data_IF_648569129006
#
_entry.id   IF_648569129006
#
_cell.length_a   1.000
_cell.length_b   1.000
_cell.length_c   1.000
_cell.angle_alpha   90.00
_cell.angle_beta   90.00
_cell.angle_gamma   90.00
#
_symmetry.space_group_name_H-M   'P 1'
#
loop_
_entity.id
_entity.type
_entity.pdbx_description
1 polymer ?
#
# COMPACT_ATOMS: atom_id res chain seq x y z
N UNK A 1 7.02 -9.35 -18.85
CA UNK A 1 5.65 -8.84 -19.35
C UNK A 1 4.55 -9.33 -18.16
N UNK A 2 4.59 -10.70 -16.81
CA UNK A 2 4.11 -10.87 -16.27
C UNK A 2 3.46 -10.03 -14.98
N UNK A 3 5.05 -9.51 -14.59
CA UNK A 3 5.45 -8.81 -13.48
C UNK A 3 4.30 -7.39 -13.72
N UNK A 4 4.45 -6.67 -15.02
CA UNK A 4 4.07 -5.35 -15.09
C UNK A 4 2.03 -5.76 -15.39
N UNK A 5 1.44 -6.80 -15.49
CA UNK A 5 0.60 -6.96 -15.14
C UNK A 5 -0.27 -7.61 -13.80
N UNK A 6 0.99 -7.81 -13.11
CA UNK A 6 0.26 -8.02 -11.44
C UNK A 6 0.63 -6.51 -10.78
N UNK A 7 0.86 -5.72 -11.45
CA UNK A 7 1.51 -4.45 -11.30
C UNK A 7 0.04 -3.73 -11.17
N UNK A 8 -0.24 -3.74 -12.51
CA UNK A 8 -1.62 -3.15 -12.99
C UNK A 8 -2.61 -3.53 -12.23
N UNK A 9 -3.07 -5.18 -11.95
CA UNK A 9 -3.77 -5.38 -11.46
C UNK A 9 -3.64 -5.27 -9.96
N UNK A 10 -2.49 -4.45 -9.30
CA UNK A 10 -2.37 -4.89 -8.00
C UNK A 10 -3.30 -2.95 -7.63
N UNK A 11 -2.35 -2.35 -8.64
CA UNK A 11 -3.11 -1.13 -8.16
C UNK A 11 -4.53 -0.80 -8.91
N UNK A 12 -5.32 -1.79 -9.62
CA UNK A 12 -7.04 -1.94 -9.74
C UNK A 12 -7.51 -2.43 -8.96
N UNK A 13 -6.97 -3.12 -8.14
CA UNK A 13 -7.92 -3.55 -6.60
C UNK A 13 -7.57 -3.02 -5.46
N UNK A 14 -5.91 -2.41 -5.85
CA UNK A 14 -5.79 -1.17 -4.74
C UNK A 14 -6.70 0.08 -4.80
N UNK A 15 -6.68 0.58 -5.90
CA UNK A 15 -7.55 1.89 -6.29
C UNK A 15 -9.37 1.65 -5.79
N UNK A 16 -9.93 0.62 -6.34
CA UNK A 16 -11.12 0.03 -5.80
C UNK A 16 -10.88 0.26 -4.13
N UNK A 17 -10.18 -0.40 -3.85
CA UNK A 17 -10.37 -0.66 -2.17
C UNK A 17 -10.45 1.15 -1.39
N UNK A 18 -9.11 1.47 -1.88
CA UNK A 18 -9.48 3.18 -1.44
C UNK A 18 -10.62 4.13 -1.98
N UNK A 19 -11.58 3.33 -3.13
CA UNK A 19 -12.55 4.43 -3.51
C UNK A 19 -13.54 3.65 -2.47
N UNK A 20 -13.94 2.86 -2.10
CA UNK A 20 -14.86 2.60 -1.13
C UNK A 20 -14.64 3.17 0.16
N UNK A 21 -13.16 3.35 0.46
CA UNK A 21 -12.76 3.97 2.11
C UNK A 21 -13.13 5.67 1.46
N UNK A 22 -12.99 5.77 0.34
CA UNK A 22 -13.43 7.21 0.21
C UNK A 22 -14.92 7.54 0.26
N UNK A 23 -15.50 6.84 -0.12
CA UNK A 23 -17.26 6.88 -0.10
C UNK A 23 -17.63 6.25 0.71
N UNK A 24 -16.77 5.80 1.97
CA UNK A 24 -17.57 5.52 3.17
C UNK A 24 -16.90 6.95 4.29
N UNK A 25 -15.98 7.43 3.58
CA UNK A 25 -15.30 8.92 4.56
C UNK A 25 -14.92 8.16 5.72
N UNK A 26 -13.87 6.76 5.90
CA UNK A 26 -12.79 6.06 5.69
C UNK A 26 -11.78 6.42 5.72
N UNK A 27 -10.84 6.92 6.51
CA UNK A 27 -9.32 7.83 6.11
C UNK A 27 -9.08 5.99 5.95
N UNK A 28 -8.17 5.98 4.76
CA UNK A 28 -7.04 4.86 4.84
C UNK A 28 -5.63 5.39 5.45
N UNK A 29 -4.77 4.44 5.94
CA UNK A 29 -3.23 4.96 6.64
C UNK A 29 -2.39 5.40 6.08
N UNK A 30 -1.25 6.18 6.28
CA UNK A 30 -0.12 6.74 5.75
C UNK A 30 -0.23 7.34 5.25
N UNK A 31 0.58 7.52 3.67
CA UNK A 31 0.87 8.75 2.86
C UNK A 31 -0.91 9.09 2.04
N UNK A 32 -1.66 7.46 1.95
CA UNK A 32 -2.91 7.38 1.09
C UNK A 32 -3.81 8.05 1.87
N UNK A 33 -3.70 7.87 3.46
CA UNK A 33 -4.28 8.56 4.50
C UNK A 33 -4.39 10.04 4.49
N UNK A 34 -3.20 10.37 4.80
CA UNK A 34 -3.14 11.91 4.59
C UNK A 34 -3.51 12.54 3.53
N UNK A 35 -3.27 11.69 2.51
CA UNK A 35 -3.57 12.65 1.48
C UNK A 35 -4.71 12.71 0.69
N UNK A 36 -5.99 11.65 1.69
CA UNK A 36 -7.10 11.47 1.68
C UNK A 36 -7.90 12.53 2.51
N UNK A 37 -7.55 13.02 3.66
CA UNK A 37 -7.33 13.78 4.57
C UNK A 37 -7.52 14.95 4.38
N UNK A 38 -6.25 15.20 3.78
CA UNK A 38 -5.96 17.04 3.03
C UNK A 38 -6.73 17.41 2.00
N UNK A 39 -7.20 16.41 0.74
CA UNK A 39 -7.81 16.41 0.24
C UNK A 39 -9.87 17.20 0.52
N UNK A 40 -10.06 16.43 1.71
CA UNK A 40 -11.25 16.77 2.20
C UNK A 40 -10.92 18.38 2.64
N UNK A 41 -9.84 18.31 2.94
CA UNK A 41 -9.41 19.91 4.05
C UNK A 41 -9.19 21.03 2.91
N UNK A 42 -8.33 20.71 1.96
CA UNK A 42 -7.90 22.10 0.68
C UNK A 42 -8.62 21.83 -0.74
N UNK A 43 -9.79 20.90 -0.62
CA UNK A 43 -10.79 20.96 -1.85
C UNK A 43 -9.83 20.55 -3.31
N UNK A 44 -8.89 19.88 -3.30
CA UNK A 44 -7.86 19.76 -3.98
C UNK A 44 -7.94 17.77 -4.34
N UNK A 45 -7.69 17.66 -5.46
CA UNK A 45 -8.03 16.33 -6.11
C UNK A 45 -6.50 15.42 -5.38
N UNK A 46 -7.58 14.39 -4.59
CA UNK A 46 -6.49 13.34 -3.91
C UNK A 46 -5.28 12.65 -4.62
N UNK A 47 -5.37 12.73 -6.01
CA UNK A 47 -3.95 12.21 -7.13
C UNK A 47 -2.63 13.59 -6.43
N UNK A 48 -3.23 14.47 -6.76
CA UNK A 48 -2.36 15.90 -6.81
C UNK A 48 -1.54 15.67 -5.62
N UNK A 49 -2.12 15.64 -3.93
CA UNK A 49 -1.53 15.71 -2.93
C UNK A 49 -0.88 14.31 -3.05
N UNK A 50 -1.36 13.17 -3.01
CA UNK A 50 -1.14 12.34 -2.69
C UNK A 50 0.72 12.07 -3.93
N UNK A 51 0.59 12.75 -5.05
CA UNK A 51 1.87 12.57 -5.72
C UNK A 51 2.56 13.26 -5.17
N UNK A 52 2.57 14.73 -4.37
CA UNK A 52 3.31 15.34 -3.60
C UNK A 52 3.51 15.30 -2.42
N UNK A 53 2.73 14.22 -1.17
CA UNK A 53 3.28 14.00 -0.25
C UNK A 53 4.45 13.11 -0.32
N UNK A 54 3.88 12.32 -1.53
CA UNK A 54 5.30 11.06 -1.89
C UNK A 54 6.24 11.15 -2.50
N UNK A 55 7.08 13.00 -2.84
CA UNK A 55 8.23 13.17 -3.08
C UNK A 55 9.46 12.82 -2.33
N UNK A 56 9.38 13.00 -0.87
CA UNK A 56 10.69 12.46 -0.39
C UNK A 56 10.40 11.48 -0.11
N UNK A 57 9.69 9.94 -0.09
CA UNK A 57 9.67 9.05 -0.60
C UNK A 57 9.96 8.19 -1.34
N UNK A 58 10.13 8.96 -2.83
CA UNK A 58 10.68 8.98 -4.17
C UNK A 58 12.02 9.08 -3.86
N UNK A 59 12.16 9.89 -3.38
CA UNK A 59 13.56 10.34 -2.85
C UNK A 59 14.30 9.35 -2.38
N UNK A 60 13.83 9.12 -0.99
CA UNK A 60 14.11 8.13 -0.23
C UNK A 60 14.42 6.36 -0.97
N UNK A 61 13.84 6.13 -2.35
CA UNK A 61 13.46 5.04 -2.49
C UNK A 61 14.52 4.71 -3.56
N UNK A 62 14.91 5.80 -4.25
CA UNK A 62 15.99 5.65 -5.32
C UNK A 62 17.66 5.84 -4.63
N UNK A 63 17.66 6.10 -3.38
CA UNK A 63 18.62 5.58 -3.02
C UNK A 63 19.27 4.58 -1.94
N UNK A 64 17.80 3.77 -1.72
CA UNK A 64 17.61 2.66 -0.71
C UNK A 64 16.94 1.56 -1.67
N UNK A 65 16.38 1.25 -2.26
CA UNK A 65 16.07 0.56 -3.34
C UNK A 65 16.43 0.10 -4.45
N UNK A 66 17.04 1.55 -5.36
CA UNK A 66 17.20 1.45 -6.84
C UNK A 66 16.52 2.42 -7.58
N UNK A 67 16.92 2.29 -8.99
CA UNK A 67 15.74 3.29 -9.81
C UNK A 67 14.83 1.82 -10.47
N UNK A 68 15.16 0.93 -10.71
CA UNK A 68 14.03 -0.25 -11.16
C UNK A 68 12.73 -0.12 -10.27
N UNK A 69 13.31 -0.35 -8.72
CA UNK A 69 12.01 -0.12 -7.78
C UNK A 69 11.05 1.36 -7.73
N UNK A 70 12.29 1.90 -7.52
CA UNK A 70 11.67 3.34 -7.90
C UNK A 70 10.62 3.80 -8.92
N UNK A 71 11.25 4.00 -10.30
CA UNK A 71 10.47 3.88 -11.30
C UNK A 71 9.14 3.01 -11.62
N UNK A 72 9.01 1.60 -11.06
CA UNK A 72 7.76 1.14 -10.83
C UNK A 72 6.71 1.69 -9.66
N UNK A 73 7.34 1.85 -8.98
CA UNK A 73 6.39 2.72 -7.44
C UNK A 73 5.88 3.54 -7.82
N UNK A 74 6.75 4.45 -8.54
CA UNK A 74 6.45 6.00 -9.29
C UNK A 74 5.08 5.95 -10.00
N UNK A 75 5.30 4.48 -11.43
CA UNK A 75 4.56 4.00 -12.18
C UNK A 75 3.36 3.82 -11.91
N UNK A 76 2.89 2.79 -10.39
CA UNK A 76 2.02 2.28 -10.12
C UNK A 76 1.37 3.56 -8.92
N UNK A 77 2.02 4.81 -8.59
CA UNK A 77 1.42 5.45 -7.68
C UNK A 77 0.53 6.60 -9.04
N UNK A 78 1.07 6.52 -9.96
CA UNK A 78 0.43 7.47 -10.51
C UNK A 78 -0.57 6.35 -11.29
N UNK A 79 -0.32 5.09 -11.50
CA UNK A 79 -1.58 4.41 -11.96
C UNK A 79 -2.93 4.28 -11.17
N UNK A 80 -2.53 4.23 -10.02
CA UNK A 80 -3.29 4.20 -8.58
C UNK A 80 -4.37 5.61 -8.88
N UNK A 81 -3.20 6.80 -8.81
CA UNK A 81 -3.89 8.43 -9.15
C UNK A 81 -4.67 8.50 -10.21
N UNK A 82 -4.31 7.74 -11.44
CA UNK A 82 -5.03 7.96 -12.37
C UNK A 82 -6.77 7.11 -11.81
N UNK A 83 -6.75 5.95 -11.74
CA UNK A 83 -7.79 5.06 -11.37
C UNK A 83 -8.68 5.78 -10.29
N UNK A 84 -7.78 6.30 -8.86
CA UNK A 84 -8.58 7.13 -8.40
C UNK A 84 -9.15 8.38 -8.92
N UNK A 85 -8.86 8.95 -10.09
CA UNK A 85 -9.45 10.41 -10.46
C UNK A 85 -10.63 9.93 -10.87
N UNK A 86 -10.69 8.93 -12.20
CA UNK A 86 -11.78 8.36 -12.69
C UNK A 86 -13.06 8.69 -11.79
N UNK A 87 -13.44 8.51 -10.68
CA UNK A 87 -14.18 8.42 -9.72
C UNK A 87 -14.81 9.23 -9.74
N UNK A 88 -14.60 10.18 -10.51
CA UNK A 88 -15.74 11.67 -10.83
C UNK A 88 -16.74 11.69 -11.61
N UNK A 89 -16.65 10.38 -12.81
CA UNK A 89 -16.93 9.92 -13.56
C UNK A 89 -18.08 8.66 -13.37
N UNK A 90 -17.86 8.08 -11.54
CA UNK A 90 -18.84 7.06 -10.67
C UNK A 90 -19.93 7.79 -10.72
N UNK A 91 -21.29 7.01 -10.40
CA UNK A 91 -21.98 7.62 -9.61
C UNK A 91 -22.07 7.68 -7.98
N UNK A 92 -22.21 8.93 -7.27
CA UNK A 92 -22.03 9.27 -6.08
C UNK A 92 -22.69 7.81 -5.07
N UNK A 93 -22.09 6.80 -4.90
CA UNK A 93 -22.71 5.80 -3.89
C UNK A 93 -21.84 5.95 -1.97
N UNK A 94 -23.17 6.43 -1.19
CA UNK A 94 -22.76 5.92 0.36
C UNK A 94 -22.44 4.72 1.15
N UNK A 95 -21.54 4.40 1.48
CA UNK A 95 -21.45 2.71 2.51
C UNK A 95 -21.60 3.51 3.58
N UNK A 96 -21.97 2.43 4.78
CA UNK A 96 -21.73 2.61 6.27
C UNK A 96 -20.50 1.89 6.29
N UNK A 97 -20.02 3.29 7.16
CA UNK A 97 -18.73 3.56 7.66
C UNK A 97 -17.88 2.33 7.72
N UNK A 98 -18.58 1.22 8.48
CA UNK A 98 -17.86 0.17 9.47
C UNK A 98 -17.72 -0.84 7.42
N UNK A 99 -19.19 -0.98 6.92
CA UNK A 99 -18.95 -2.23 5.80
C UNK A 99 -17.83 -1.22 4.89
N UNK A 100 -17.61 -0.37 4.56
CA UNK A 100 -16.44 0.61 3.75
C UNK A 100 -15.09 0.36 4.93
N UNK A 101 -14.90 0.76 6.09
CA UNK A 101 -13.80 0.70 6.45
C UNK A 101 -12.95 -1.44 6.55
N UNK A 102 -14.08 -2.24 6.67
CA UNK A 102 -13.54 -3.78 6.59
C UNK A 102 -13.59 -4.17 4.71
N UNK A 103 -14.51 -3.95 4.04
CA UNK A 103 -14.45 -4.14 2.30
C UNK A 103 -13.17 -3.19 2.06
N UNK A 104 -12.95 -2.40 2.52
CA UNK A 104 -12.43 -1.38 1.62
C UNK A 104 -10.46 -1.50 2.25
N UNK A 105 -10.45 -1.69 3.63
CA UNK A 105 -9.01 -2.22 3.78
C UNK A 105 -8.83 -4.00 3.64
N UNK A 106 -9.65 -5.02 3.54
CA UNK A 106 -9.64 -5.99 2.49
C UNK A 106 -9.20 -5.89 1.29
N UNK A 107 -9.81 -5.44 0.33
CA UNK A 107 -9.35 -5.06 -1.11
C UNK A 107 -8.07 -3.99 -1.28
N UNK A 108 -8.17 -3.30 -1.04
CA UNK A 108 -6.62 -2.33 -0.49
C UNK A 108 -5.66 -3.17 -0.09
N UNK A 109 -5.41 -4.19 1.14
CA UNK A 109 -4.38 -5.11 1.77
C UNK A 109 -4.32 -6.30 0.64
N UNK A 110 -5.24 -6.21 -0.56
CA UNK A 110 -4.78 -7.19 -1.56
C UNK A 110 -4.15 -6.80 -2.33
N UNK A 111 -4.56 -5.66 -2.97
CA UNK A 111 -3.92 -5.10 -4.00
C UNK A 111 -2.51 -4.53 -3.48
N UNK A 112 -2.48 -4.08 -2.06
CA UNK A 112 -0.72 -4.14 -1.52
C UNK A 112 -0.24 -5.16 -1.72
N UNK A 113 -0.77 -6.44 -1.15
CA UNK A 113 0.52 -7.27 -1.17
C UNK A 113 0.33 -8.10 -2.95
N UNK A 114 -0.33 -7.71 -3.75
CA UNK A 114 -0.15 -8.57 -4.95
C UNK A 114 1.34 -7.30 -5.41
N UNK A 115 1.01 -5.66 -5.28
CA UNK A 115 2.25 -5.06 -5.49
C UNK A 115 3.34 -5.10 -4.77
N UNK A 116 3.71 -5.97 -3.21
CA UNK A 116 4.88 -6.17 -2.80
C UNK A 116 5.18 -7.05 -3.21
N UNK A 117 4.24 -8.10 -3.37
CA UNK A 117 5.05 -9.49 -3.86
C UNK A 117 5.97 -9.29 -5.65
N UNK A 118 5.55 -7.93 -6.33
CA UNK A 118 5.68 -7.87 -7.54
C UNK A 118 6.95 -6.53 -7.29
N UNK A 119 6.95 -6.36 -6.11
CA UNK A 119 8.69 -5.39 -5.71
C UNK A 119 8.33 -3.97 -6.41
N UNK A 120 7.20 -3.77 -6.41
CA UNK A 120 6.36 -2.42 -6.31
C UNK A 120 5.83 -1.94 -5.28
N UNK A 121 4.89 -0.86 -5.35
CA UNK A 121 4.58 -0.27 -4.20
C UNK A 121 3.88 1.26 -4.06
N UNK A 122 3.18 1.17 -3.39
CA UNK A 122 2.20 2.37 -3.44
C UNK A 122 2.32 4.28 -2.95
N UNK A 123 3.60 4.22 -2.86
CA UNK A 123 4.99 5.12 -2.18
C UNK A 123 4.58 5.09 -0.66
N UNK A 124 5.22 5.98 0.12
CA UNK A 124 5.16 6.46 1.45
C UNK A 124 5.43 5.81 2.27
N UNK A 125 4.82 5.58 3.47
CA UNK A 125 4.92 4.14 4.30
C UNK A 125 4.90 2.59 3.82
N UNK A 126 4.79 2.72 2.58
CA UNK A 126 4.77 1.32 2.04
C UNK A 126 5.90 1.20 1.22
N UNK A 127 6.82 2.24 0.78
CA UNK A 127 8.49 1.81 0.98
C UNK A 127 8.96 1.61 1.59
N UNK A 128 8.94 2.40 3.00
CA UNK A 128 9.58 2.11 4.34
C UNK A 128 9.34 0.58 4.48
N UNK A 129 8.17 0.08 4.51
CA UNK A 129 7.35 -1.45 4.79
C UNK A 129 8.14 -2.17 4.31
N UNK A 130 8.65 -2.65 2.60
CA UNK A 130 9.17 -3.10 2.05
C UNK A 130 10.35 -2.87 2.00
N UNK A 131 11.11 -1.65 2.10
CA UNK A 131 12.24 -1.37 3.06
C UNK A 131 13.05 -2.35 4.27
N UNK A 132 12.24 -1.93 5.28
CA UNK A 132 12.67 -2.57 6.60
C UNK A 132 11.75 -4.59 6.45
N UNK A 133 11.29 -4.82 5.52
CA UNK A 133 11.47 -6.53 5.21
C UNK A 133 12.69 -6.99 4.15
N UNK A 134 13.51 -6.05 3.23
CA UNK A 134 14.67 -6.19 2.38
C UNK A 134 15.61 -6.06 3.22
N UNK A 135 15.60 -5.21 4.06
CA UNK A 135 16.65 -4.69 4.91
C UNK A 135 16.79 -5.88 6.36
N UNK A 136 15.78 -5.67 7.36
CA UNK A 136 16.06 -6.39 8.42
C UNK A 136 14.82 -7.60 8.40
N UNK A 137 14.27 -8.49 7.71
CA UNK A 137 13.64 -9.51 7.31
C UNK A 137 12.00 -8.89 8.23
N UNK A 138 11.99 -7.62 8.63
CA UNK A 138 10.89 -7.23 9.38
C UNK A 138 9.15 -7.82 8.71
N UNK A 139 8.23 -7.91 9.69
CA UNK A 139 6.93 -7.97 9.06
C UNK A 139 6.51 -6.85 8.13
N UNK A 140 6.22 -6.81 6.68
CA UNK A 140 5.61 -5.54 6.51
C UNK A 140 4.28 -4.98 6.86
N UNK A 141 3.62 -5.61 6.54
CA UNK A 141 1.97 -5.53 7.75
C UNK A 141 2.19 -5.15 8.97
N UNK A 142 3.06 -5.02 9.66
CA UNK A 142 3.23 -4.72 10.85
C UNK A 142 3.83 -3.26 11.09
N UNK A 143 4.84 -3.39 9.63
CA UNK A 143 5.46 -1.58 9.92
C UNK A 143 4.59 -0.59 9.45
N UNK A 144 4.06 -1.18 8.40
CA UNK A 144 2.57 -0.25 7.79
C UNK A 144 1.66 0.17 8.63
N UNK A 145 1.35 -1.02 9.30
CA UNK A 145 -0.13 -0.81 10.74
C UNK A 145 0.32 0.21 11.80
N UNK A 146 1.72 0.05 11.92
CA UNK A 146 2.19 1.07 12.82
C UNK A 146 2.64 2.71 12.14
N UNK A 147 3.20 2.53 11.23
CA UNK A 147 3.19 3.91 10.35
C UNK A 147 1.83 4.56 10.46
N UNK A 148 0.58 3.88 9.62
CA UNK A 148 -0.49 4.14 9.93
C UNK A 148 -1.23 4.42 11.02
N UNK A 149 -1.14 3.87 11.87
CA UNK A 149 -1.57 4.11 13.45
C UNK A 149 -1.45 5.62 13.31
N UNK A 150 0.14 5.92 13.73
CA UNK A 150 0.58 6.87 13.77
C UNK A 150 -0.03 7.95 13.60
N UNK A 151 -0.34 7.81 12.24
CA UNK A 151 -1.23 9.25 11.51
C UNK A 151 -2.26 8.93 11.38
N UNK A 152 -3.01 8.45 11.73
CA UNK A 152 -4.34 8.52 12.17
C UNK A 152 -4.22 8.70 13.45
N UNK A 153 -3.41 8.32 14.43
CA UNK A 153 -3.31 8.86 15.51
C UNK A 153 -3.88 10.76 15.64
N UNK A 154 -2.40 11.05 15.08
CA UNK A 154 -2.11 12.40 14.83
C UNK A 154 -3.13 13.39 13.72
N UNK A 155 -3.87 12.54 13.17
CA UNK A 155 -5.06 13.08 11.98
C UNK A 155 -6.31 12.83 12.85
N UNK A 156 -6.57 12.37 13.91
CA UNK A 156 -7.46 11.82 15.01
C UNK A 156 -8.43 13.18 15.61
N UNK A 157 -7.62 14.42 15.73
CA UNK A 157 -8.13 15.57 16.16
C UNK A 157 -8.65 16.20 15.15
N UNK A 158 -8.60 16.00 14.09
CA UNK A 158 -8.92 16.80 12.58
C UNK A 158 -10.44 16.20 12.25
N UNK A 159 -10.30 14.78 11.95
CA UNK A 159 -11.53 13.95 11.58
C UNK A 159 -12.02 13.42 12.55
N UNK A 160 -11.97 13.92 14.07
CA UNK A 160 -13.28 12.93 14.61
C UNK A 160 -12.90 11.81 15.24
N UNK A 161 -12.82 11.32 16.35
CA UNK A 161 -12.92 10.37 17.21
C UNK A 161 -13.67 9.04 16.34
N UNK A 162 -15.00 9.19 15.89
CA UNK A 162 -15.79 8.36 15.34
C UNK A 162 -15.35 7.95 13.70
N UNK A 163 -14.67 8.44 13.22
CA UNK A 163 -14.00 8.70 11.95
C UNK A 163 -12.94 7.53 12.15
N UNK A 164 -12.04 8.02 13.06
CA UNK A 164 -10.91 7.77 13.42
C UNK A 164 -10.98 6.03 13.66
N UNK A 165 -12.28 5.66 15.06
CA UNK A 165 -11.87 4.47 14.97
C UNK A 165 -11.73 3.28 13.83
N UNK A 166 -13.08 3.76 13.19
CA UNK A 166 -13.21 3.00 11.59
C UNK A 166 -12.16 3.53 10.56
N UNK A 167 -11.25 4.14 10.79
CA UNK A 167 -9.95 4.11 9.64
C UNK A 167 -9.00 3.24 10.63
N UNK A 168 -9.12 2.80 12.31
CA UNK A 168 -8.11 2.03 12.80
C UNK A 168 -8.42 0.83 12.55
N UNK A 169 -9.82 0.09 12.14
CA UNK A 169 -9.95 -0.93 12.03
C UNK A 169 -9.85 -1.45 10.76
N UNK A 170 -9.89 -0.02 9.71
CA UNK A 170 -9.22 -0.76 8.18
C UNK A 170 -8.05 -0.48 8.06
N UNK A 171 -7.28 0.08 8.46
CA UNK A 171 -5.62 -0.35 8.71
C UNK A 171 -4.59 -1.23 9.30
N UNK A 172 -5.93 -1.81 10.63
CA UNK A 172 -5.52 -3.31 11.02
C UNK A 172 -5.98 -3.98 9.86
N UNK A 173 -6.93 -4.18 9.47
CA UNK A 173 -7.47 -4.95 8.04
C UNK A 173 -6.34 -4.98 7.36
N UNK A 174 -6.38 -4.10 6.73
CA UNK A 174 -4.53 -3.59 5.76
C UNK A 174 -3.65 -4.27 6.01
N UNK A 175 -3.16 -3.82 7.44
CA UNK A 175 -2.03 -4.44 7.69
C UNK A 175 -1.90 -6.21 8.18
N UNK A 176 -3.14 -6.76 8.50
CA UNK A 176 -3.29 -8.15 8.37
C UNK A 176 -3.23 -8.84 7.16
N UNK A 177 -3.53 -8.06 6.47
CA UNK A 177 -4.11 -9.13 4.95
C UNK A 177 -2.61 -9.03 4.73
N UNK A 178 -1.75 -7.81 4.56
CA UNK A 178 -0.69 -7.96 4.13
C UNK A 178 0.75 -8.67 4.92
N UNK A 179 0.38 -9.10 6.17
CA UNK A 179 1.07 -9.59 7.03
C UNK A 179 0.86 -11.51 7.02
N UNK A 180 -0.39 -11.42 6.64
CA UNK A 180 -0.87 -12.92 6.19
C UNK A 180 0.34 -13.48 4.69
N UNK A 181 0.58 -12.21 3.21
CA UNK A 181 1.20 -12.75 2.63
C UNK A 181 3.06 -12.43 2.88
N UNK A 182 2.74 -12.12 3.97
CA UNK A 182 4.52 -11.61 4.24
C UNK A 182 5.70 -13.21 3.66
N UNK A 183 5.45 -13.80 3.69
CA UNK A 183 5.82 -15.52 3.33
C UNK A 183 6.51 -15.19 1.93
N UNK A 184 5.24 -15.02 1.15
CA UNK A 184 5.49 -14.98 -0.44
C UNK A 184 5.60 -13.77 -0.96
N UNK A 185 5.93 -12.41 -0.13
CA UNK A 185 6.45 -10.39 -0.07
C UNK A 185 7.73 -11.18 -0.17
N UNK A 186 8.36 -11.93 0.88
CA UNK A 186 9.75 -12.23 1.11
C UNK A 186 10.42 -12.92 -0.17
N UNK A 187 9.69 -13.87 -0.18
CA UNK A 187 10.48 -15.03 -1.74
C UNK A 187 10.42 -14.43 -2.67
N UNK A 188 9.74 -13.48 -2.96
CA UNK A 188 9.60 -13.02 -4.32
C UNK A 188 10.22 -11.82 -4.40
N UNK A 189 10.75 -11.30 -3.31
CA UNK A 189 12.11 -9.98 -3.24
C UNK A 189 13.33 -10.52 -3.20
N UNK A 190 13.21 -11.56 -2.57
CA UNK A 190 15.14 -12.08 -2.68
C UNK A 190 16.01 -12.03 -3.98
N UNK A 191 17.62 -11.33 -3.75
CA UNK A 191 18.15 -11.19 -4.70
C UNK A 191 17.89 -12.78 -5.04
N UNK A 192 18.30 -12.87 -6.83
CA UNK A 192 18.05 -14.10 -6.91
C UNK A 192 19.24 -15.01 -6.82
N UNK A 193 20.46 -14.55 -5.95
CA UNK A 193 21.42 -15.48 -5.71
C UNK A 193 20.83 -16.30 -4.69
N UNK A 194 19.68 -16.26 -3.81
CA UNK A 194 19.62 -17.82 -3.10
C UNK A 194 19.53 -19.02 -3.68
N UNK A 195 18.82 -18.96 -4.72
CA UNK A 195 18.09 -20.06 -5.49
C UNK A 195 19.62 -21.13 -6.01
N UNK A 196 20.91 -20.56 -6.09
CA UNK A 196 22.22 -21.48 -6.55
C UNK A 196 22.98 -22.28 -5.47
N UNK A 197 22.37 -22.37 -4.12
CA UNK A 197 22.84 -23.60 -3.41
C UNK A 197 21.77 -24.20 -2.92
N UNK A 198 21.23 -24.86 -3.50
CA UNK A 198 20.72 -26.28 -3.20
C UNK A 198 22.14 -27.20 -3.78
N UNK A 199 23.09 -27.67 -3.00
CA UNK A 199 24.32 -28.31 -3.10
C UNK A 199 23.86 -29.42 -3.79
N UNK A 200 23.79 -30.24 -4.63
CA UNK A 200 23.69 -31.24 -5.97
C UNK A 200 24.67 -32.55 -5.05
N UNK A 201 24.80 -32.82 -3.52
CA UNK A 201 25.12 -33.69 -3.12
C UNK A 201 24.21 -34.78 -2.49
N UNK A 202 23.15 -34.60 -2.75
CA UNK A 202 22.90 -35.95 -1.92
C UNK A 202 21.63 -36.94 -2.72
N UNK A 203 22.44 -36.64 -4.46
CA UNK A 203 22.34 -37.53 -5.66
C UNK A 203 23.19 -38.97 -5.94
N UNK A 204 24.27 -38.41 -5.41
CA UNK A 204 25.41 -39.35 -5.37
C UNK A 204 25.80 -40.40 -4.27
N UNK A 205 24.92 -40.66 -3.08
CA UNK A 205 25.37 -41.77 -2.04
C UNK A 205 24.58 -42.39 -1.32
N UNK A 206 23.38 -42.96 -2.40
CA UNK A 206 22.28 -44.20 -1.70
C UNK A 206 21.94 -44.81 -3.19
#
# INVERSE_FOLDING_TARGET
MKKVLWIILGCTIASIGVLILRHSHVVTGGTAGLSLSLSYALSLSFAVIFFLINIPFYLFSFFQMGWKFTATTIGSVSLLSLLTSLDHLLPSFTLPSLMGAVTGGLIAGLGLSILFMNGASLGGANILALFAQRKFGWDPGKVNFSFDFLVVLSSMYSIGLSKGIFSVISIAITGFVISYFKQKIALHNQPTSASATQPLDNALSK
#
